data_IF_059796254231
#
_entry.id   IF_059796254231
#
_cell.length_a   1.000
_cell.length_b   1.000
_cell.length_c   1.000
_cell.angle_alpha   90.00
_cell.angle_beta   90.00
_cell.angle_gamma   90.00
#
_symmetry.space_group_name_H-M   'P 1'
#
loop_
_entity.id
_entity.type
_entity.pdbx_description
1 polymer ?
#
# COMPACT_ATOMS: atom_id res chain seq x y z
N UNK A 1 42.25 9.72 55.49
CA UNK A 1 41.45 9.56 54.82
C UNK A 1 42.34 9.30 53.93
N UNK A 2 41.43 8.44 52.52
CA UNK A 2 41.55 7.60 51.38
C UNK A 2 41.87 8.31 50.51
N UNK A 3 42.63 8.18 49.20
CA UNK A 3 43.04 7.33 48.21
C UNK A 3 43.86 7.62 47.23
N UNK A 4 45.18 6.48 47.27
CA UNK A 4 45.52 6.81 46.37
C UNK A 4 44.98 5.60 45.24
N UNK A 5 45.10 6.00 43.75
CA UNK A 5 44.98 4.82 42.91
C UNK A 5 45.52 5.30 41.36
N UNK A 6 46.31 5.40 40.96
CA UNK A 6 46.55 5.29 39.23
C UNK A 6 45.72 5.13 38.59
N UNK A 7 46.25 5.91 37.48
CA UNK A 7 46.08 5.74 35.81
C UNK A 7 45.73 4.51 35.32
N UNK A 8 44.30 4.24 35.22
CA UNK A 8 43.63 3.33 34.87
C UNK A 8 43.63 3.34 33.15
N UNK A 9 44.40 3.06 33.03
CA UNK A 9 43.97 2.57 31.01
C UNK A 9 43.41 3.54 30.00
N UNK A 10 43.58 3.78 28.82
CA UNK A 10 42.55 4.08 28.11
C UNK A 10 41.44 3.30 28.10
N UNK A 11 40.03 3.60 27.89
CA UNK A 11 38.78 3.44 27.58
C UNK A 11 39.17 2.19 26.23
N UNK A 12 38.80 0.69 26.72
CA UNK A 12 38.68 0.00 25.48
C UNK A 12 37.82 0.52 24.43
N UNK A 13 38.38 0.33 23.17
CA UNK A 13 37.88 0.24 21.79
C UNK A 13 36.86 -0.86 22.12
N UNK A 14 35.37 0.03 22.20
CA UNK A 14 34.23 -0.99 21.84
C UNK A 14 34.11 -1.47 19.96
N UNK A 15 34.62 -2.55 20.05
CA UNK A 15 34.45 -2.94 18.57
C UNK A 15 33.44 -2.39 18.28
N UNK A 16 32.87 -1.75 17.40
CA UNK A 16 31.32 -1.87 16.76
C UNK A 16 31.56 -3.09 16.11
N UNK A 17 31.08 -3.86 16.50
CA UNK A 17 29.81 -5.75 15.58
C UNK A 17 28.78 -4.95 15.35
N UNK A 18 29.08 -4.13 13.68
CA UNK A 18 28.01 -4.01 13.30
C UNK A 18 27.59 -5.50 12.54
N UNK A 19 26.50 -5.98 13.06
CA UNK A 19 26.11 -7.22 13.38
C UNK A 19 25.20 -7.34 11.64
N UNK A 20 25.89 -6.82 10.38
CA UNK A 20 24.76 -6.65 9.53
C UNK A 20 24.27 -8.57 9.28
N UNK A 21 23.49 -8.65 10.18
CA UNK A 21 22.45 -9.41 9.41
C UNK A 21 21.64 -9.23 8.60
N UNK A 22 22.16 -9.94 7.04
CA UNK A 22 22.20 -9.51 5.83
C UNK A 22 20.83 -10.57 5.53
N UNK A 23 19.66 -10.15 5.72
CA UNK A 23 18.59 -10.63 5.52
C UNK A 23 18.58 -10.23 4.28
N UNK A 24 19.43 -11.55 3.86
CA UNK A 24 18.92 -12.05 1.96
C UNK A 24 17.53 -12.19 1.53
N UNK A 25 16.74 -11.22 1.49
CA UNK A 25 15.39 -11.41 1.14
C UNK A 25 15.25 -12.92 0.07
N UNK A 26 15.03 -13.71 0.61
CA UNK A 26 14.93 -15.08 -0.26
C UNK A 26 13.85 -15.25 -0.98
N UNK A 27 13.44 -14.05 -2.16
CA UNK A 27 12.71 -13.74 -2.74
C UNK A 27 12.47 -15.13 -4.09
N UNK A 28 12.24 -16.57 -3.36
CA UNK A 28 11.34 -17.23 -3.61
C UNK A 28 9.87 -16.93 -3.81
N UNK A 29 9.80 -15.69 -4.35
CA UNK A 29 8.64 -15.22 -4.61
C UNK A 29 7.93 -15.93 -5.80
N UNK A 30 6.93 -17.24 -5.24
CA UNK A 30 5.64 -17.35 -6.22
C UNK A 30 4.77 -16.04 -6.42
N UNK A 31 4.78 -15.68 -7.39
CA UNK A 31 3.96 -14.35 -7.77
C UNK A 31 2.82 -14.46 -7.03
N UNK A 32 2.60 -13.40 -6.07
CA UNK A 32 1.73 -12.80 -5.01
C UNK A 32 0.35 -13.22 -6.07
N UNK A 33 -0.38 -13.87 -5.81
CA UNK A 33 -1.74 -13.76 -6.23
C UNK A 33 -2.46 -12.28 -6.37
N UNK A 34 -2.46 -11.70 -7.66
CA UNK A 34 -2.82 -10.09 -7.47
C UNK A 34 -4.72 -10.04 -7.49
N UNK A 35 -4.72 -11.04 -7.01
CA UNK A 35 -6.13 -10.87 -6.38
C UNK A 35 -6.54 -10.76 -4.90
N UNK A 36 -5.70 -11.70 -4.34
CA UNK A 36 -5.57 -11.76 -2.61
C UNK A 36 -6.39 -10.63 -2.15
N UNK A 37 -6.46 -9.56 -2.39
CA UNK A 37 -6.81 -8.05 -1.34
C UNK A 37 -8.32 -7.74 -2.47
N UNK A 38 -8.72 -8.30 -3.08
CA UNK A 38 -9.71 -7.85 -3.71
C UNK A 38 -11.50 -7.75 -2.75
N UNK A 39 -11.16 -9.25 -1.76
CA UNK A 39 -12.49 -8.88 -0.97
C UNK A 39 -12.26 -7.70 0.13
N UNK A 40 -10.68 -7.28 0.56
CA UNK A 40 -10.95 -5.98 1.64
C UNK A 40 -10.91 -4.83 0.40
N UNK A 41 -10.64 -4.92 -0.37
CA UNK A 41 -10.64 -3.69 -1.05
C UNK A 41 -12.32 -3.30 -1.80
N UNK A 42 -12.91 -4.67 -1.77
CA UNK A 42 -14.30 -4.30 -2.01
C UNK A 42 -15.37 -4.27 -0.69
N UNK A 43 -15.18 -4.75 0.64
CA UNK A 43 -15.18 -4.97 1.71
C UNK A 43 -15.15 -3.09 2.01
N UNK A 44 -14.16 -2.42 1.99
CA UNK A 44 -13.64 -1.25 2.11
C UNK A 44 -14.28 -0.26 1.56
N UNK A 45 -14.83 -0.50 0.01
CA UNK A 45 -15.34 0.30 -0.79
C UNK A 45 -16.47 0.56 -0.30
N UNK A 46 -17.41 -0.49 -0.06
CA UNK A 46 -18.73 -0.24 0.05
C UNK A 46 -19.23 0.21 1.05
N UNK A 47 -18.27 -0.25 2.44
CA UNK A 47 -18.67 0.89 3.89
C UNK A 47 -18.23 2.37 3.54
N UNK A 48 -17.87 2.63 2.86
CA UNK A 48 -16.75 3.55 2.67
C UNK A 48 -18.02 4.33 1.52
N UNK A 49 -18.90 3.88 0.74
CA UNK A 49 -20.10 4.58 -0.10
C UNK A 49 -21.28 4.43 1.11
N UNK A 50 -21.53 3.23 1.55
CA UNK A 50 -22.92 3.37 2.39
C UNK A 50 -22.63 4.43 3.44
N UNK A 51 -21.45 4.76 3.78
CA UNK A 51 -21.36 6.00 5.18
C UNK A 51 -21.20 7.13 4.67
N UNK A 52 -20.56 7.69 3.67
CA UNK A 52 -20.44 8.80 3.04
C UNK A 52 -21.10 9.28 2.11
N UNK A 53 -22.38 8.52 1.68
CA UNK A 53 -23.05 8.71 0.50
C UNK A 53 -22.13 9.17 -0.78
N UNK A 54 -22.84 8.48 -1.47
CA UNK A 54 -21.83 8.52 -3.19
C UNK A 54 -21.31 9.46 -3.96
N UNK A 55 -21.88 10.40 -3.55
CA UNK A 55 -21.49 11.94 -3.93
C UNK A 55 -19.53 12.16 -3.98
N UNK A 56 -19.25 11.76 -2.98
CA UNK A 56 -18.13 11.83 -3.21
C UNK A 56 -17.09 11.10 -4.75
N UNK A 57 -17.47 10.30 -4.69
CA UNK A 57 -16.99 9.71 -6.09
C UNK A 57 -17.41 10.21 -7.10
N UNK A 58 -19.00 10.54 -6.92
CA UNK A 58 -19.13 10.56 -8.82
C UNK A 58 -19.20 12.54 -8.85
N UNK A 59 -17.96 12.72 -7.95
CA UNK A 59 -17.60 14.14 -8.04
C UNK A 59 -16.43 14.15 -9.06
N UNK A 60 -15.52 12.86 -8.87
CA UNK A 60 -14.27 13.27 -10.05
C UNK A 60 -14.91 12.97 -12.35
N UNK A 61 -14.89 13.98 -12.75
CA UNK A 61 -15.26 13.98 -13.95
C UNK A 61 -13.83 13.79 -14.81
N UNK A 62 -13.85 12.69 -15.23
CA UNK A 62 -12.54 12.58 -16.08
C UNK A 62 -12.49 13.86 -17.66
N UNK A 63 -11.79 14.52 -17.77
CA UNK A 63 -11.44 15.38 -18.55
C UNK A 63 -10.84 14.47 -20.10
N UNK A 64 -10.30 13.45 -19.53
CA UNK A 64 -9.34 12.80 -20.77
C UNK A 64 -9.92 11.23 -20.25
N UNK A 65 -10.66 10.56 -20.34
CA UNK A 65 -11.07 9.10 -20.58
C UNK A 65 -9.69 8.72 -20.70
N UNK A 66 -9.27 8.76 -21.71
CA UNK A 66 -8.30 7.86 -22.61
C UNK A 66 -7.10 7.72 -21.60
N UNK A 67 -6.57 8.44 -20.82
CA UNK A 67 -5.72 8.69 -19.79
C UNK A 67 -6.34 7.48 -18.47
N UNK A 68 -6.75 7.36 -18.37
CA UNK A 68 -7.95 6.10 -16.89
C UNK A 68 -7.37 5.17 -17.95
N UNK A 69 -8.05 4.82 -19.17
CA UNK A 69 -8.17 4.09 -19.80
C UNK A 69 -6.54 2.82 -20.03
N UNK A 70 -5.71 3.58 -20.34
CA UNK A 70 -4.56 3.55 -20.82
C UNK A 70 -3.69 3.34 -19.17
N UNK A 71 -3.75 3.81 -17.80
CA UNK A 71 -3.58 3.53 -16.94
C UNK A 71 -4.27 1.77 -16.56
N UNK A 72 -5.52 1.93 -16.80
CA UNK A 72 -5.95 0.03 -16.64
C UNK A 72 -5.05 -0.89 -17.45
N UNK A 73 -4.88 -0.56 -18.81
CA UNK A 73 -4.21 -1.58 -19.40
C UNK A 73 -2.65 -1.46 -19.17
N UNK A 74 -2.09 -0.85 -18.48
CA UNK A 74 -0.86 -0.72 -17.95
C UNK A 74 -0.88 -2.34 -16.36
N UNK A 75 -1.99 -1.61 -15.96
CA UNK A 75 -2.04 -2.52 -14.60
C UNK A 75 -3.13 -3.63 -14.76
N UNK A 76 -3.56 -4.36 -15.89
CA UNK A 76 -4.46 -5.30 -16.20
C UNK A 76 -4.77 -6.69 -15.33
N UNK A 77 -3.44 -6.49 -14.27
CA UNK A 77 -2.95 -7.62 -13.67
C UNK A 77 -3.45 -7.51 -12.52
N UNK A 78 -3.76 -6.16 -12.30
CA UNK A 78 -4.25 -5.44 -10.96
C UNK A 78 -5.83 -5.20 -10.99
N UNK A 79 -6.48 -5.13 -12.28
CA UNK A 79 -7.96 -4.89 -11.86
C UNK A 79 -8.82 -5.60 -11.46
N UNK A 80 -9.91 -5.16 -10.63
CA UNK A 80 -10.82 -6.18 -10.13
C UNK A 80 -11.70 -6.16 -11.07
N UNK A 81 -12.18 -7.48 -11.24
CA UNK A 81 -13.68 -8.03 -11.90
C UNK A 81 -14.66 -7.09 -11.70
N UNK A 82 -15.02 -6.35 -12.92
CA UNK A 82 -16.27 -5.56 -12.84
C UNK A 82 -17.58 -6.08 -12.09
N UNK A 83 -17.83 -7.29 -12.42
CA UNK A 83 -18.47 -8.06 -11.74
C UNK A 83 -18.85 -7.89 -9.97
N UNK A 84 -17.49 -7.60 -9.92
CA UNK A 84 -17.55 -7.50 -8.11
C UNK A 84 -17.26 -6.44 -7.72
N UNK A 85 -17.65 -4.98 -8.75
CA UNK A 85 -17.89 -4.14 -8.11
C UNK A 85 -18.99 -3.65 -8.72
N UNK A 86 -20.09 -4.09 -9.07
CA UNK A 86 -21.23 -4.07 -9.53
C UNK A 86 -21.75 -3.05 -8.17
N UNK A 87 -22.24 -3.82 -7.30
CA UNK A 87 -22.95 -3.56 -6.36
C UNK A 87 -22.40 -1.98 -6.13
N UNK A 88 -20.91 -1.94 -5.59
CA UNK A 88 -20.49 -0.41 -5.43
C UNK A 88 -20.81 0.58 -6.27
N UNK A 89 -20.60 0.37 -7.39
CA UNK A 89 -21.71 1.31 -8.68
C UNK A 89 -23.13 1.82 -8.43
N UNK A 90 -23.92 0.58 -8.32
CA UNK A 90 -25.07 0.67 -8.04
C UNK A 90 -25.22 1.54 -7.07
N UNK A 91 -24.29 1.67 -5.62
CA UNK A 91 -25.19 1.80 -4.57
C UNK A 91 -24.50 3.70 -4.71
N UNK A 92 -23.20 3.97 -5.39
CA UNK A 92 -22.52 4.86 -4.91
C UNK A 92 -23.11 5.63 -5.97
N UNK A 93 -24.11 5.31 -7.50
CA UNK A 93 -24.17 6.29 -8.28
C UNK A 93 -22.90 6.57 -9.16
N UNK A 94 -21.70 6.30 -8.99
CA UNK A 94 -20.36 6.31 -9.78
C UNK A 94 -20.55 5.59 -10.46
N UNK A 95 -19.08 6.54 -11.75
CA UNK A 95 -18.99 5.66 -13.03
C UNK A 95 -17.99 4.54 -12.72
N UNK A 96 -18.74 3.57 -13.36
CA UNK A 96 -17.77 2.34 -13.46
C UNK A 96 -16.55 2.75 -13.40
N UNK A 97 -15.73 3.32 -14.80
CA UNK A 97 -14.14 3.84 -14.74
C UNK A 97 -13.34 4.38 -13.61
N UNK A 98 -14.20 4.99 -12.42
CA UNK A 98 -13.64 5.85 -11.44
C UNK A 98 -13.83 4.92 -10.20
N UNK A 99 -14.53 3.76 -10.13
CA UNK A 99 -14.91 2.85 -9.63
C UNK A 99 -13.75 1.77 -9.21
N UNK A 100 -13.46 1.37 -10.88
CA UNK A 100 -12.05 0.91 -11.63
C UNK A 100 -11.07 1.60 -11.10
N UNK A 101 -10.62 2.45 -11.33
CA UNK A 101 -9.38 3.57 -10.80
C UNK A 101 -9.12 3.01 -9.65
N UNK A 102 -10.17 3.70 -8.91
CA UNK A 102 -9.49 3.33 -6.89
C UNK A 102 -9.68 2.13 -6.94
N UNK A 103 -10.16 1.06 -7.17
CA UNK A 103 -10.14 -0.17 -6.78
C UNK A 103 -8.91 -0.69 -7.30
N UNK A 104 -8.14 0.07 -8.97
CA UNK A 104 -7.07 -0.96 -8.91
C UNK A 104 -5.76 0.47 -8.56
N UNK A 105 -6.13 1.17 -8.24
CA UNK A 105 -4.82 1.77 -7.13
C UNK A 105 -4.99 1.23 -5.85
N UNK A 106 -5.75 0.98 -4.59
CA UNK A 106 -6.22 0.60 -4.12
C UNK A 106 -5.29 -1.10 -4.18
N UNK A 107 -5.48 -1.52 -4.74
CA UNK A 107 -4.72 -3.15 -5.39
C UNK A 107 -3.60 -3.27 -5.71
N UNK A 108 -3.05 -1.90 -6.25
CA UNK A 108 -1.46 -1.48 -6.69
C UNK A 108 -0.77 -1.00 -5.09
N UNK A 109 -1.20 -0.43 -4.20
CA UNK A 109 -0.76 -0.17 -3.18
C UNK A 109 -0.61 -1.68 -2.05
N UNK A 110 -1.30 -2.50 -2.42
CA UNK A 110 -1.40 -3.22 -1.53
C UNK A 110 -0.64 -4.51 -1.89
N UNK A 111 -0.39 -4.64 -3.13
CA UNK A 111 0.32 -5.67 -3.41
C UNK A 111 1.75 -5.25 -3.75
N UNK A 112 2.25 -4.40 -3.98
CA UNK A 112 3.57 -3.58 -4.09
C UNK A 112 4.12 -2.82 -2.75
N UNK A 113 5.47 -3.76 -2.26
CA UNK A 113 5.65 -3.13 -1.21
C UNK A 113 6.19 -1.56 -1.13
N UNK A 114 6.83 -1.14 -2.62
CA UNK A 114 7.58 0.08 -2.89
C UNK A 114 6.39 1.13 -2.53
N UNK A 115 5.69 0.45 -3.20
CA UNK A 115 4.34 1.64 -3.27
C UNK A 115 3.49 1.82 -2.08
N UNK A 116 3.50 0.50 -1.36
CA UNK A 116 3.13 0.66 0.37
C UNK A 116 3.85 1.56 1.23
N UNK A 117 5.45 1.13 1.26
CA UNK A 117 6.13 2.27 1.42
C UNK A 117 5.87 3.45 1.45
N UNK A 118 5.83 3.91 0.01
CA UNK A 118 5.42 5.58 -0.12
C UNK A 118 3.85 5.91 0.19
N UNK A 119 2.87 4.94 0.15
CA UNK A 119 1.92 5.69 0.27
C UNK A 119 2.22 5.32 2.39
N UNK A 120 2.58 4.75 3.05
CA UNK A 120 3.01 4.50 4.39
C UNK A 120 4.08 6.09 4.47
N UNK A 121 4.64 6.41 3.83
CA UNK A 121 5.63 7.83 3.91
C UNK A 121 6.34 7.38 5.61
N UNK A 122 7.03 6.17 6.05
CA UNK A 122 8.10 6.03 6.64
C UNK A 122 7.17 5.88 7.85
N UNK A 123 5.53 6.16 7.96
CA UNK A 123 5.06 6.51 9.07
C UNK A 123 5.00 4.74 9.74
N UNK A 124 6.17 4.89 10.84
CA UNK A 124 5.84 3.95 12.25
C UNK A 124 4.55 4.55 12.65
N UNK A 125 3.98 3.32 12.37
CA UNK A 125 2.36 3.16 13.25
C UNK A 125 2.82 3.38 14.77
N UNK A 126 2.99 4.26 15.41
CA UNK A 126 2.80 4.57 16.83
C UNK A 126 1.54 4.12 17.73
#
# INVERSE_FOLDING_TARGET
MKRGFFLLKPAKQTAETSSSTKVTPTTTLKSIPSNRFHDVIISFMTKFVDTNSGLLLCSIIPTDPAVMETFLEINEDKVIPQEQLEQIIDIAGCSPFLAQLLATFLNLFLLDDEYREILLMDSEFR
#
